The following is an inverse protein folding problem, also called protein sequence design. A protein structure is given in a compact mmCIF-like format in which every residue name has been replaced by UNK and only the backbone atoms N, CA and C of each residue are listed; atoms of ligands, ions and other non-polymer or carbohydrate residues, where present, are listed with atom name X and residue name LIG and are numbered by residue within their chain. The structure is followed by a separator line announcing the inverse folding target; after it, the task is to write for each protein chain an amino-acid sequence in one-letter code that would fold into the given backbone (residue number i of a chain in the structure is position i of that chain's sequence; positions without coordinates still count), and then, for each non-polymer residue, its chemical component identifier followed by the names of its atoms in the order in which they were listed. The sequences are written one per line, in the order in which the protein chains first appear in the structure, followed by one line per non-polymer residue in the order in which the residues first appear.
data_IF_268258924194
#
_entry.id   IF_268258924194
#
_cell.length_a   1.000
_cell.length_b   1.000
_cell.length_c   1.000
_cell.angle_alpha   90.00
_cell.angle_beta   90.00
_cell.angle_gamma   90.00
#
_symmetry.space_group_name_H-M   'P 1'
#
loop_
_entity.id
_entity.type
_entity.pdbx_description
1 polymer ?
#
# COMPACT_ATOMS: atom_id res chain seq x y z
N UNK A 1 -34.29 -7.37 -24.94
CA UNK A 1 -33.15 -7.04 -24.62
C UNK A 1 -32.85 -7.11 -23.15
N UNK A 2 -33.67 -7.00 -21.95
CA UNK A 2 -33.20 -6.73 -20.44
C UNK A 2 -33.13 -8.29 -20.28
N UNK A 3 -33.69 -9.37 -20.76
CA UNK A 3 -32.96 -11.24 -20.50
C UNK A 3 -31.78 -10.73 -21.10
N UNK A 4 -31.31 -10.43 -21.95
CA UNK A 4 -30.05 -10.58 -22.71
C UNK A 4 -28.70 -9.82 -22.02
N UNK A 5 -29.11 -8.83 -21.02
CA UNK A 5 -28.58 -7.96 -20.48
C UNK A 5 -28.02 -8.50 -18.83
N UNK A 6 -29.42 -8.97 -18.35
CA UNK A 6 -29.15 -9.58 -17.03
C UNK A 6 -28.19 -11.50 -17.61
N UNK A 7 -28.33 -12.01 -18.42
CA UNK A 7 -27.28 -13.08 -18.52
C UNK A 7 -26.49 -12.68 -18.97
N UNK A 8 -25.84 -11.59 -19.32
CA UNK A 8 -24.41 -10.94 -19.63
C UNK A 8 -23.62 -10.73 -18.53
N UNK A 9 -24.61 -9.85 -17.81
CA UNK A 9 -24.13 -9.49 -16.44
C UNK A 9 -23.92 -10.58 -15.40
N UNK A 10 -24.99 -11.16 -15.03
CA UNK A 10 -24.35 -12.91 -14.39
C UNK A 10 -23.64 -13.68 -14.82
N UNK A 11 -23.88 -13.98 -16.48
CA UNK A 11 -22.19 -14.76 -16.41
C UNK A 11 -20.58 -13.83 -16.60
N UNK A 12 -20.61 -12.58 -16.38
CA UNK A 12 -19.87 -11.59 -16.09
C UNK A 12 -19.44 -11.96 -14.85
N UNK A 13 -20.44 -11.31 -13.76
CA UNK A 13 -19.83 -12.09 -11.84
C UNK A 13 -19.15 -13.46 -11.92
N UNK A 14 -20.08 -14.17 -12.80
CA UNK A 14 -19.09 -15.99 -12.62
C UNK A 14 -17.79 -16.04 -13.35
N UNK A 15 -17.14 -14.85 -14.12
CA UNK A 15 -16.32 -15.48 -14.69
C UNK A 15 -15.52 -14.40 -13.72
N UNK A 16 -15.93 -13.52 -12.96
CA UNK A 16 -15.16 -12.20 -11.97
C UNK A 16 -15.19 -13.09 -10.75
N UNK A 17 -15.70 -13.99 -10.35
CA UNK A 17 -15.79 -14.86 -9.19
C UNK A 17 -14.77 -16.32 -9.13
N UNK A 18 -14.49 -16.46 -10.16
CA UNK A 18 -13.44 -17.70 -10.71
C UNK A 18 -12.18 -16.93 -10.89
N UNK A 19 -11.70 -15.64 -11.38
CA UNK A 19 -10.72 -14.74 -11.57
C UNK A 19 -10.25 -14.27 -10.02
N UNK A 20 -11.37 -13.53 -9.27
CA UNK A 20 -10.97 -13.37 -8.01
C UNK A 20 -10.41 -14.71 -6.76
N UNK A 21 -10.88 -16.25 -7.26
CA UNK A 21 -10.43 -16.90 -6.42
C UNK A 21 -8.86 -17.43 -6.88
N UNK A 22 -8.94 -17.75 -8.47
CA UNK A 22 -7.40 -17.87 -8.95
C UNK A 22 -6.64 -16.56 -8.47
N UNK A 23 -6.82 -15.19 -8.31
CA UNK A 23 -6.11 -14.21 -7.89
C UNK A 23 -5.68 -14.49 -5.99
N UNK A 24 -6.69 -15.07 -5.75
CA UNK A 24 -6.85 -15.20 -4.39
C UNK A 24 -5.32 -16.11 -3.81
N UNK A 25 -5.56 -17.14 -4.92
CA UNK A 25 -4.33 -18.44 -4.90
C UNK A 25 -2.86 -17.79 -5.38
N UNK A 26 -3.20 -17.47 -6.19
CA UNK A 26 -1.40 -16.40 -6.29
C UNK A 26 -0.99 -15.50 -5.26
N UNK A 27 -1.95 -14.20 -4.62
CA UNK A 27 -1.61 -13.79 -3.59
C UNK A 27 -0.91 -14.69 -2.41
N UNK A 28 -2.04 -15.74 -2.07
CA UNK A 28 -1.70 -16.61 -0.82
C UNK A 28 0.34 -16.97 -1.32
N UNK A 29 0.33 -17.33 -2.62
CA UNK A 29 1.87 -17.97 -2.98
C UNK A 29 2.81 -17.03 -2.65
N UNK A 30 2.75 -16.37 -2.63
CA UNK A 30 3.74 -14.77 -3.15
C UNK A 30 4.17 -14.93 -1.58
N UNK A 31 3.70 -15.14 -0.22
CA UNK A 31 3.94 -16.02 0.94
C UNK A 31 4.51 -14.22 1.51
N UNK A 32 3.68 -13.33 1.22
CA UNK A 32 3.75 -11.95 1.71
C UNK A 32 3.54 -11.30 3.01
N UNK A 33 3.18 -12.71 3.57
CA UNK A 33 3.11 -12.71 5.54
C UNK A 33 1.69 -11.93 6.00
N UNK A 34 1.10 -11.38 4.35
CA UNK A 34 -0.75 -11.42 4.60
C UNK A 34 -1.73 -12.09 4.22
N UNK A 35 -2.29 -11.78 5.11
CA UNK A 35 -3.72 -12.45 4.78
C UNK A 35 -4.65 -11.70 4.16
N UNK A 36 -4.51 -11.02 3.71
CA UNK A 36 -5.21 -10.32 2.40
C UNK A 36 -5.82 -10.97 1.45
N UNK A 37 -5.27 -12.06 0.74
CA UNK A 37 -5.80 -13.04 -0.24
C UNK A 37 -7.13 -13.58 0.39
N UNK A 38 -7.80 -13.70 1.43
CA UNK A 38 -8.65 -13.72 1.77
C UNK A 38 -10.10 -12.44 1.67
N UNK A 39 -9.74 -11.84 1.25
CA UNK A 39 -10.56 -10.69 1.05
C UNK A 39 -10.60 -11.09 -0.66
N UNK A 40 -10.21 -11.57 -1.22
CA UNK A 40 -10.29 -12.09 -2.67
C UNK A 40 -11.34 -13.16 -2.76
N UNK A 41 -11.00 -13.78 -1.54
CA UNK A 41 -11.90 -14.71 -1.62
C UNK A 41 -13.17 -14.55 -1.17
N UNK A 42 -13.27 -13.59 -0.25
CA UNK A 42 -14.80 -12.93 -0.42
C UNK A 42 -15.57 -11.99 -1.39
N UNK A 43 -14.78 -11.36 -2.03
CA UNK A 43 -14.91 -10.83 -3.49
C UNK A 43 -15.61 -12.28 -4.77
N UNK A 44 -14.65 -13.18 -4.51
CA UNK A 44 -15.56 -14.36 -5.39
C UNK A 44 -17.28 -14.87 -5.07
N UNK A 45 -16.84 -15.06 -3.68
CA UNK A 45 -18.14 -15.84 -3.12
C UNK A 45 -18.93 -14.98 -3.32
N UNK A 46 -18.91 -13.01 -3.21
CA UNK A 46 -19.77 -12.31 -3.39
C UNK A 46 -20.56 -12.23 -5.24
N UNK A 47 -19.66 -12.00 -6.04
CA UNK A 47 -19.66 -12.52 -7.05
C UNK A 47 -20.49 -13.77 -7.99
N UNK A 48 -20.23 -14.71 -7.44
CA UNK A 48 -20.94 -15.89 -7.43
C UNK A 48 -22.35 -15.68 -6.85
N UNK A 49 -22.47 -15.33 -5.78
CA UNK A 49 -24.14 -14.76 -5.08
C UNK A 49 -24.74 -13.90 -5.91
N UNK A 50 -23.84 -12.60 -6.46
CA UNK A 50 -24.84 -11.81 -7.88
C UNK A 50 -25.28 -12.45 -9.19
N UNK A 51 -23.98 -13.64 -9.50
CA UNK A 51 -23.92 -14.10 -10.45
C UNK A 51 -24.94 -14.91 -10.88
N UNK A 52 -25.34 -15.56 -9.74
CA UNK A 52 -26.27 -16.71 -9.60
C UNK A 52 -27.55 -15.55 -9.50
N UNK A 53 -27.68 -14.98 -8.47
CA UNK A 53 -28.60 -14.24 -8.00
C UNK A 53 -29.17 -13.22 -9.54
N UNK A 54 -28.57 -13.03 -10.48
CA UNK A 54 -28.89 -12.46 -11.47
C UNK A 54 -29.93 -13.62 -12.60
N UNK A 55 -28.79 -14.73 -12.81
CA UNK A 55 -29.19 -15.94 -13.42
C UNK A 55 -30.56 -16.35 -12.97
N UNK A 56 -30.61 -16.64 -12.22
CA UNK A 56 -32.03 -17.24 -11.41
C UNK A 56 -32.69 -16.34 -10.86
N UNK A 57 -32.55 -15.40 -10.99
CA UNK A 57 -34.21 -14.16 -11.28
C UNK A 57 -33.91 -14.01 -9.41
N UNK A 58 -33.46 -14.18 -8.61
CA UNK A 58 -33.39 -14.07 -7.02
C UNK A 58 -33.59 -12.47 -6.65
N UNK A 59 -33.31 -11.74 -7.98
CA UNK A 59 -33.02 -10.00 -7.64
C UNK A 59 -34.61 -9.54 -7.62
N UNK A 60 -35.80 -10.38 -8.18
CA UNK A 60 -36.77 -10.33 -8.37
C UNK A 60 -38.03 -10.46 -7.47
N UNK A 61 -37.17 -11.76 -6.25
CA UNK A 61 -38.33 -11.85 -5.05
C UNK A 61 -37.82 -10.77 -4.40
N UNK A 62 -37.00 -9.94 -4.00
CA UNK A 62 -36.61 -8.82 -3.18
C UNK A 62 -37.51 -8.01 -2.86
N UNK A 63 -37.91 -7.38 -2.39
CA UNK A 63 -38.57 -6.17 -2.11
C UNK A 63 -38.13 -4.98 -2.65
N UNK A 64 -38.70 -4.32 -3.32
CA UNK A 64 -38.34 -2.91 -3.81
C UNK A 64 -37.58 -2.10 -2.86
N UNK A 65 -38.03 -1.76 -2.00
CA UNK A 65 -37.24 -1.30 -0.36
C UNK A 65 -36.14 -1.73 -0.51
N UNK A 66 -35.55 -3.40 -0.31
CA UNK A 66 -34.28 -3.69 -0.50
C UNK A 66 -33.59 -3.88 -1.35
N UNK A 67 -34.55 -3.58 -2.61
CA UNK A 67 -33.53 -3.51 -3.68
C UNK A 67 -32.69 -2.46 -3.89
N UNK A 68 -33.65 -0.94 -3.36
CA UNK A 68 -33.34 -0.03 -3.81
C UNK A 68 -32.14 0.07 -2.69
N UNK A 69 -32.32 -0.06 -1.20
CA UNK A 69 -30.89 0.34 -0.17
C UNK A 69 -29.70 -0.41 -0.72
N UNK A 70 -29.64 -1.90 -1.41
CA UNK A 70 -28.58 -2.76 -1.98
C UNK A 70 -27.59 -1.85 -3.21
N UNK A 71 -28.36 -1.06 -3.88
CA UNK A 71 -27.90 -0.65 -5.00
C UNK A 71 -27.43 0.99 -4.47
N UNK A 72 -28.22 1.50 -3.59
CA UNK A 72 -27.48 2.94 -2.82
C UNK A 72 -25.92 2.54 -2.36
N UNK A 73 -26.00 1.39 -1.21
CA UNK A 73 -25.16 1.29 -0.92
C UNK A 73 -23.60 0.54 -1.79
N UNK A 74 -24.08 -0.15 -2.97
CA UNK A 74 -23.24 -0.22 -3.94
C UNK A 74 -22.28 1.22 -4.60
N UNK A 75 -23.50 1.67 -5.03
CA UNK A 75 -22.99 3.14 -5.03
C UNK A 75 -22.14 3.88 -4.22
N UNK A 76 -22.71 4.09 -3.20
CA UNK A 76 -21.62 5.08 -2.08
C UNK A 76 -20.28 4.08 -2.36
N UNK A 77 -20.67 2.77 -1.76
CA UNK A 77 -18.80 2.27 -1.84
C UNK A 77 -18.25 2.34 -3.20
N UNK A 78 -19.10 2.23 -4.19
CA UNK A 78 -18.18 2.86 -5.53
C UNK A 78 -17.75 3.82 -5.55
N UNK A 79 -17.99 5.00 -5.41
CA UNK A 79 -17.78 6.22 -5.20
C UNK A 79 -16.77 6.27 -4.12
N UNK A 80 -16.55 5.89 -3.20
CA UNK A 80 -15.49 5.80 -1.75
C UNK A 80 -14.29 5.21 -2.44
N UNK A 81 -14.95 4.08 -3.19
CA UNK A 81 -13.57 3.42 -3.81
C UNK A 81 -13.13 4.06 -5.23
N UNK A 82 -13.46 4.47 -5.71
CA UNK A 82 -12.74 5.35 -7.04
C UNK A 82 -12.21 6.48 -6.39
N UNK A 83 -13.05 7.93 -5.21
CA UNK A 83 -12.42 8.51 -4.91
C UNK A 83 -11.06 8.55 -4.37
N UNK A 84 -11.30 7.42 -3.33
CA UNK A 84 -9.96 6.80 -2.55
C UNK A 84 -8.46 6.54 -3.72
N UNK A 85 -8.91 5.35 -4.56
CA UNK A 85 -8.36 5.34 -5.73
C UNK A 85 -7.61 5.80 -6.57
N UNK A 86 -8.46 7.19 -6.97
CA UNK A 86 -7.95 8.64 -7.36
C UNK A 86 -6.80 9.25 -6.88
N UNK A 87 -7.00 8.81 -5.47
CA UNK A 87 -6.18 9.55 -4.55
C UNK A 87 -4.46 9.17 -4.70
N UNK A 88 -4.64 7.62 -4.28
CA UNK A 88 -3.77 7.12 -4.62
C UNK A 88 -2.83 7.18 -5.42
N UNK A 89 -3.76 6.79 -6.92
CA UNK A 89 -2.76 7.03 -8.03
C UNK A 89 -2.46 8.41 -8.35
N UNK A 90 -2.81 9.62 -7.62
CA UNK A 90 -2.18 10.95 -7.96
C UNK A 90 -1.12 11.19 -7.38
N UNK A 91 -0.44 10.23 -6.17
CA UNK A 91 0.77 10.07 -5.44
C UNK A 91 1.62 8.91 -6.02
N UNK A 92 1.45 7.87 -6.82
CA UNK A 92 2.38 6.85 -7.34
C UNK A 92 3.48 7.34 -8.09
N UNK A 93 3.29 8.65 -8.66
CA UNK A 93 4.51 9.00 -9.20
C UNK A 93 5.18 10.17 -8.70
N UNK A 94 5.18 10.57 -7.58
CA UNK A 94 6.00 11.34 -6.98
C UNK A 94 7.22 11.11 -6.65
N UNK A 95 8.08 12.29 -7.39
CA UNK A 95 9.86 12.24 -7.17
C UNK A 95 10.47 13.11 -6.27
N UNK A 96 9.66 13.73 -5.67
CA UNK A 96 10.53 14.81 -4.46
C UNK A 96 11.22 16.10 -5.16
N UNK A 97 11.94 16.31 -4.66
CA UNK A 97 12.83 17.51 -5.30
C UNK A 97 14.51 17.33 -4.85
N UNK A 98 15.43 17.53 -6.05
CA UNK A 98 16.47 16.96 -5.85
C UNK A 98 17.14 17.83 -4.58
N UNK A 99 18.10 17.77 -3.60
CA UNK A 99 19.29 17.88 -2.69
C UNK A 99 18.05 18.16 -1.61
N UNK A 100 17.43 17.48 -0.81
CA UNK A 100 16.50 17.66 0.11
C UNK A 100 17.69 16.84 1.25
N UNK A 101 17.48 17.80 2.56
CA UNK A 101 18.56 17.21 3.45
C UNK A 101 18.34 15.77 4.37
N UNK A 102 17.01 15.80 4.13
CA UNK A 102 17.33 13.83 4.72
C UNK A 102 16.11 13.16 4.06
N UNK A 103 15.87 11.94 3.98
CA UNK A 103 15.20 11.11 2.96
C UNK A 103 14.73 10.50 4.46
N UNK A 104 13.39 9.73 4.96
CA UNK A 104 13.04 9.03 5.64
C UNK A 104 12.90 7.59 4.48
N UNK A 105 13.33 6.24 4.67
CA UNK A 105 13.02 5.01 3.95
C UNK A 105 11.78 4.27 4.93
N UNK A 106 10.46 3.90 4.69
CA UNK A 106 9.62 3.31 5.73
C UNK A 106 10.11 1.54 5.02
N UNK A 107 10.09 1.30 6.53
CA UNK A 107 10.62 0.10 6.40
C UNK A 107 8.94 -1.23 5.96
N UNK A 108 9.61 -2.30 5.61
CA UNK A 108 8.58 -3.28 5.33
C UNK A 108 9.20 -4.50 5.75
N UNK A 109 8.40 -5.87 5.33
CA UNK A 109 9.52 -7.03 6.04
C UNK A 109 10.67 -7.40 5.76
N UNK A 110 11.32 -7.89 6.42
CA UNK A 110 12.84 -8.06 6.58
C UNK A 110 13.08 -9.64 7.04
N UNK A 111 13.79 -10.85 5.82
CA UNK A 111 13.84 -12.33 6.02
C UNK A 111 15.08 -12.43 6.47
N UNK A 112 15.22 -13.49 6.59
CA UNK A 112 16.76 -14.12 6.73
C UNK A 112 17.55 -14.30 5.61
N UNK A 113 17.08 -14.41 4.18
CA UNK A 113 17.82 -13.84 3.29
C UNK A 113 17.77 -12.37 2.81
N UNK A 114 17.54 -11.60 3.72
CA UNK A 114 17.00 -10.14 3.52
C UNK A 114 16.11 -9.37 3.12
N UNK A 115 16.49 -8.38 2.79
CA UNK A 115 14.72 -7.53 2.71
C UNK A 115 14.03 -8.43 1.62
N UNK A 116 12.69 -8.19 1.95
CA UNK A 116 11.69 -8.49 0.91
C UNK A 116 11.41 -7.95 -0.40
N UNK A 117 11.05 -8.63 -1.21
CA UNK A 117 10.94 -7.62 -2.67
C UNK A 117 10.24 -6.39 -2.26
N UNK A 118 9.27 -6.03 -2.23
CA UNK A 118 8.82 -5.15 -1.93
C UNK A 118 9.46 -4.06 -1.20
N UNK A 119 10.55 -4.44 -0.13
CA UNK A 119 11.30 -3.37 0.81
C UNK A 119 12.15 -3.17 -0.21
N UNK A 120 12.94 -3.97 -1.08
CA UNK A 120 14.00 -3.82 -2.57
C UNK A 120 13.47 -2.27 -2.91
N UNK A 121 12.40 -2.61 -3.91
CA UNK A 121 11.70 -1.12 -4.39
C UNK A 121 12.04 0.03 -3.99
N UNK A 122 11.97 -0.19 -2.28
CA UNK A 122 12.07 1.07 -1.75
C UNK A 122 13.74 1.69 -1.76
N UNK A 123 14.38 0.13 -1.07
CA UNK A 123 16.22 0.83 -1.08
C UNK A 123 16.22 1.01 -2.18
N UNK A 124 16.35 0.30 -3.32
CA UNK A 124 16.81 0.75 -5.11
C UNK A 124 16.44 2.14 -4.61
N UNK A 125 15.26 2.61 -4.71
CA UNK A 125 14.76 3.56 -4.94
C UNK A 125 15.33 5.20 -3.91
N UNK A 126 16.02 4.39 -3.04
CA UNK A 126 16.60 5.43 -1.81
C UNK A 126 18.27 5.37 -2.30
N UNK A 127 18.59 4.25 -2.96
CA UNK A 127 20.06 4.26 -3.76
C UNK A 127 20.24 5.17 -4.73
N UNK A 128 19.42 5.12 -5.55
CA UNK A 128 18.79 6.60 -7.12
C UNK A 128 18.84 7.43 -6.33
N UNK A 129 18.55 8.14 -5.34
CA UNK A 129 18.09 9.26 -5.27
C UNK A 129 19.21 9.69 -4.06
N UNK A 130 19.98 8.65 -3.55
CA UNK A 130 21.04 9.27 -2.58
C UNK A 130 22.41 9.36 -3.12
N UNK A 131 22.45 8.62 -4.69
CA UNK A 131 23.69 8.82 -5.46
C UNK A 131 23.45 10.02 -6.25
N UNK A 132 22.27 10.76 -6.68
CA UNK A 132 22.11 11.84 -7.44
C UNK A 132 22.22 13.57 -6.26
N UNK A 133 22.53 12.72 -4.94
CA UNK A 133 22.18 14.24 -4.10
C UNK A 133 23.01 13.61 -2.81
N UNK A 134 24.33 13.37 -2.55
CA UNK A 134 25.20 13.13 -2.05
C UNK A 134 25.53 14.00 -0.65
N UNK A 135 24.78 14.92 -0.57
CA UNK A 135 24.59 15.68 0.61
C UNK A 135 23.64 15.08 1.72
N UNK A 136 22.35 14.37 1.62
CA UNK A 136 21.07 13.81 2.05
C UNK A 136 21.50 12.58 2.70
N UNK A 137 20.91 13.30 3.76
CA UNK A 137 21.06 11.87 5.32
C UNK A 137 20.07 10.57 4.89
N UNK A 138 20.19 9.84 5.02
CA UNK A 138 19.05 8.79 5.22
C UNK A 138 18.25 8.33 6.00
N UNK A 139 17.34 8.22 6.67
CA UNK A 139 16.84 7.76 8.16
C UNK A 139 15.82 6.24 6.96
N UNK A 140 16.20 5.00 7.79
CA UNK A 140 15.68 4.11 7.80
C UNK A 140 15.03 3.68 9.38
N UNK A 141 13.92 3.23 8.74
CA UNK A 141 12.67 3.60 10.13
C UNK A 141 11.72 2.56 9.90
N UNK A 142 11.98 1.32 10.90
CA UNK A 142 11.25 0.05 10.81
C UNK A 142 11.83 -0.43 11.90
N UNK A 143 11.15 -0.94 12.69
CA UNK A 143 11.49 -2.46 14.03
C UNK A 143 11.33 -3.69 13.99
N UNK A 144 11.00 -4.48 14.91
CA UNK A 144 11.14 -5.64 14.54
C UNK A 144 9.94 -6.08 14.08
N UNK A 145 9.88 -6.90 13.58
CA UNK A 145 8.17 -7.49 13.24
C UNK A 145 8.10 -8.65 14.29
N UNK A 146 6.85 -9.71 14.19
CA UNK A 146 6.51 -10.67 15.31
C UNK A 146 7.83 -11.58 14.28
N UNK A 147 8.04 -12.09 13.20
CA UNK A 147 8.29 -13.23 12.34
C UNK A 147 9.65 -12.42 11.75
N UNK A 148 9.87 -11.67 12.09
CA UNK A 148 11.63 -11.24 11.60
C UNK A 148 12.63 -11.17 12.35
N UNK A 149 14.02 -11.52 12.06
CA UNK A 149 15.02 -11.78 12.57
C UNK A 149 15.65 -10.64 13.30
N UNK A 150 15.35 -9.80 12.70
CA UNK A 150 16.07 -8.22 13.48
C UNK A 150 15.07 -7.53 13.38
N UNK A 151 15.68 -5.48 13.07
CA UNK A 151 14.29 -4.50 13.13
C UNK A 151 15.17 -4.71 11.36
N UNK A 152 13.68 -4.14 11.07
CA UNK A 152 13.74 -3.83 9.60
C UNK A 152 15.12 -2.80 9.19
N UNK A 153 15.03 -1.70 9.92
CA UNK A 153 16.05 -0.45 9.99
C UNK A 153 17.09 -1.27 9.72
N UNK A 154 18.00 -2.28 10.93
CA UNK A 154 18.97 -2.97 10.58
C UNK A 154 19.28 -3.62 9.39
N UNK A 155 18.34 -4.14 8.55
CA UNK A 155 18.00 -4.93 7.41
C UNK A 155 18.40 -3.68 6.37
N UNK A 156 17.51 -2.67 6.11
CA UNK A 156 17.48 -1.81 5.41
C UNK A 156 19.20 -1.12 5.22
N UNK A 157 19.87 -0.72 6.73
CA UNK A 157 21.15 -0.17 6.94
C UNK A 157 22.22 -0.83 6.10
N UNK A 158 22.12 -2.09 6.57
CA UNK A 158 23.49 -3.19 6.02
C UNK A 158 23.01 -3.23 4.18
N UNK A 159 21.95 -2.71 3.83
CA UNK A 159 21.35 -3.42 2.72
C UNK A 159 21.77 -1.91 1.86
N UNK A 160 21.75 -0.96 1.94
CA UNK A 160 22.41 0.61 1.62
C UNK A 160 23.89 0.98 1.50
N UNK A 161 24.38 -0.29 2.86
CA UNK A 161 26.11 -0.24 2.94
C UNK A 161 26.77 -1.23 1.49
N UNK A 162 26.12 -2.16 1.54
CA UNK A 162 26.68 -2.79 0.75
C UNK A 162 26.41 -2.68 -0.81
N UNK A 163 25.61 -1.58 -0.99
CA UNK A 163 25.06 -0.64 -2.14
C UNK A 163 25.86 0.41 -2.34
N UNK A 164 27.20 0.46 -1.12
CA UNK A 164 27.96 2.10 -1.50
C UNK A 164 27.83 3.09 -0.83
N UNK A 165 26.32 2.83 0.05
CA UNK A 165 26.42 4.12 0.34
C UNK A 165 27.00 4.15 1.96
N UNK A 166 27.34 5.45 2.20
CA UNK A 166 28.12 5.52 3.25
C UNK A 166 27.61 5.45 4.74
N UNK A 167 28.32 4.82 5.60
CA UNK A 167 27.22 4.68 6.88
C UNK A 167 27.21 5.72 7.66
N UNK A 168 27.92 6.80 7.17
CA UNK A 168 27.71 7.76 8.25
C UNK A 168 26.60 9.20 7.62
N UNK A 169 25.88 8.39 6.50
CA UNK A 169 24.46 9.26 5.47
C UNK A 169 23.60 8.16 6.16
N UNK A 170 23.72 6.93 7.09
CA UNK A 170 22.50 6.43 7.82
C UNK A 170 21.86 6.52 8.75
N UNK A 171 21.05 6.86 9.23
CA UNK A 171 20.51 6.78 10.59
C UNK A 171 19.44 5.89 10.75
N UNK A 172 19.76 4.61 12.09
CA UNK A 172 18.56 3.77 12.02
C UNK A 172 17.84 4.13 12.92
N UNK A 173 16.49 3.91 12.77
CA UNK A 173 15.24 3.73 13.36
C UNK A 173 14.75 2.80 13.83
N UNK A 174 14.73 2.35 14.87
CA UNK A 174 14.48 0.39 14.87
C UNK A 174 13.51 0.24 16.23
N UNK A 175 12.84 1.03 16.77
CA UNK A 175 11.65 1.00 17.43
C UNK A 175 9.81 1.26 17.05
N UNK A 176 9.87 1.47 15.96
CA UNK A 176 8.06 1.57 15.28
C UNK A 176 7.81 0.04 14.98
N UNK A 177 6.80 0.07 15.14
CA UNK A 177 5.83 -1.11 14.43
C UNK A 177 4.87 -0.53 13.63
N UNK A 178 4.43 0.88 13.33
CA UNK A 178 3.58 1.27 12.54
C UNK A 178 3.91 2.52 11.68
N UNK A 179 3.21 2.93 10.28
CA UNK A 179 3.69 3.65 9.99
C UNK A 179 3.62 5.06 10.31
N UNK A 180 2.47 5.68 11.91
CA UNK A 180 2.81 6.29 12.68
C UNK A 180 4.06 6.75 13.08
N UNK A 181 3.79 5.56 13.74
CA UNK A 181 5.98 5.62 14.71
C UNK A 181 6.60 6.09 13.59
N UNK A 182 7.14 5.01 12.56
CA UNK A 182 8.20 5.49 11.75
C UNK A 182 8.12 7.06 11.34
N UNK A 183 7.03 7.77 11.09
CA UNK A 183 7.08 9.23 10.96
C UNK A 183 7.52 9.87 12.43
N UNK A 184 6.87 9.88 12.99
CA UNK A 184 7.26 10.16 14.98
C UNK A 184 8.55 9.99 15.27
N UNK A 185 8.75 8.89 14.70
CA UNK A 185 10.51 8.59 15.85
C UNK A 185 11.64 9.14 14.53
N UNK A 186 11.22 8.51 13.54
CA UNK A 186 12.07 9.82 12.21
C UNK A 186 12.51 11.29 12.40
N UNK A 187 11.05 11.79 12.64
CA UNK A 187 11.07 13.31 12.91
C UNK A 187 12.24 13.44 14.17
N UNK A 188 12.08 12.80 15.46
CA UNK A 188 12.63 12.97 16.57
C UNK A 188 13.97 12.77 16.15
N UNK A 189 14.31 12.47 15.17
CA UNK A 189 16.36 12.09 14.75
C UNK A 189 16.30 13.48 13.87
N UNK A 190 15.19 14.30 13.43
CA UNK A 190 15.84 15.35 12.49
C UNK A 190 16.01 16.79 13.52
N UNK A 191 17.44 17.17 13.41
CA UNK A 191 17.59 18.47 14.42
C UNK A 191 17.24 19.47 14.22
N UNK A 192 16.72 19.74 12.76
CA UNK A 192 16.31 20.73 11.88
C UNK A 192 15.03 20.62 11.99
N UNK A 193 13.87 21.90 12.49
CA UNK A 193 12.70 22.06 12.27
C UNK A 193 12.19 22.54 10.94
N UNK A 194 13.43 23.16 10.22
CA UNK A 194 13.27 23.47 9.02
C UNK A 194 13.94 23.02 7.80
N UNK A 195 14.26 21.48 7.70
CA UNK A 195 14.79 20.57 7.04
C UNK A 195 13.78 20.67 6.32
N UNK A 196 13.84 19.92 4.96
CA UNK A 196 13.29 19.70 3.80
C UNK A 196 13.97 18.13 3.93
N UNK A 197 12.46 17.79 3.78
CA UNK A 197 12.43 15.87 4.20
C UNK A 197 11.53 15.22 2.68
N UNK A 198 12.17 14.13 2.50
CA UNK A 198 11.71 13.18 1.63
C UNK A 198 10.99 12.02 2.26
N UNK A 199 9.66 11.44 2.50
CA UNK A 199 9.36 10.22 2.33
C UNK A 199 9.62 9.17 1.15
N UNK A 200 10.15 7.71 1.56
CA UNK A 200 10.58 7.01 -0.22
C UNK A 200 9.47 5.81 0.83
N UNK A 201 8.51 5.70 0.08
CA UNK A 201 7.67 4.22 0.53
C UNK A 201 7.46 3.99 -1.38
N UNK A 202 6.73 2.79 -1.14
CA UNK A 202 6.29 1.80 -2.54
C UNK A 202 4.60 2.53 -2.69
N UNK A 203 4.65 2.86 -4.43
CA UNK A 203 4.19 3.80 -4.62
C UNK A 203 2.35 4.08 -4.27
N UNK A 204 1.92 2.80 -4.20
CA UNK A 204 0.37 2.21 -3.45
C UNK A 204 0.01 2.89 -2.22
N UNK A 205 1.11 2.80 -1.48
CA UNK A 205 1.10 2.93 -0.22
C UNK A 205 1.79 5.26 -0.23
N UNK A 206 2.15 5.38 -1.05
CA UNK A 206 2.59 6.95 -1.04
C UNK A 206 1.85 8.03 -0.41
N UNK A 207 0.62 7.59 -0.93
CA UNK A 207 -0.87 8.69 -0.37
C UNK A 207 -0.83 8.89 0.87
N UNK A 208 -0.70 7.72 1.52
CA UNK A 208 -1.30 7.53 3.05
C UNK A 208 -0.20 8.28 4.13
N UNK A 209 1.13 7.57 3.17
CA UNK A 209 2.42 8.02 4.16
C UNK A 209 2.47 9.61 4.15
N UNK A 210 2.19 10.12 3.49
CA UNK A 210 1.99 11.62 3.25
C UNK A 210 1.02 12.15 4.04
N UNK A 211 -0.07 11.60 4.19
CA UNK A 211 -1.38 12.10 4.99
C UNK A 211 -1.07 11.88 6.54
N UNK A 212 -0.06 10.85 6.80
CA UNK A 212 0.34 10.54 8.32
C UNK A 212 1.40 11.09 8.65
N UNK A 213 2.13 11.80 7.62
CA UNK A 213 3.58 12.64 7.75
C UNK A 213 2.97 14.15 8.11
N UNK A 214 1.97 14.50 7.26
CA UNK A 214 1.13 15.67 7.96
C UNK A 214 0.46 15.93 9.30
N UNK A 215 -0.12 14.63 9.46
CA UNK A 215 -0.83 14.39 10.90
C UNK A 215 -0.09 14.65 12.10
N UNK A 216 0.93 14.26 11.67
CA UNK A 216 1.92 13.89 12.73
C UNK A 216 3.16 14.98 12.78
N UNK A 217 2.77 16.10 11.85
CA UNK A 217 3.70 17.47 11.56
C UNK A 217 5.33 17.30 11.02
N UNK A 218 5.01 16.48 10.23
CA UNK A 218 5.99 16.83 9.41
C UNK A 218 5.63 17.49 7.58
N UNK A 219 6.07 19.00 7.99
CA UNK A 219 5.43 19.43 7.13
C UNK A 219 6.35 19.82 6.16
N UNK A 220 5.61 19.87 5.05
CA UNK A 220 6.30 19.98 3.41
C UNK A 220 7.18 18.89 3.25
N UNK A 221 6.82 18.05 3.57
CA UNK A 221 7.15 16.08 3.41
C UNK A 221 6.82 16.21 2.16
N UNK A 222 8.01 15.92 1.34
CA UNK A 222 7.86 15.41 -0.07
C UNK A 222 8.06 13.70 -0.23
N UNK A 223 6.77 13.00 -1.35
CA UNK A 223 7.15 12.08 -1.61
C UNK A 223 8.13 11.22 -2.16
N UNK A 224 8.63 10.10 -1.94
CA UNK A 224 9.66 9.99 -3.32
C UNK A 224 9.00 8.34 -3.59
N UNK A 225 7.88 7.79 -4.52
CA UNK A 225 8.06 7.04 -4.89
C UNK A 225 8.53 5.87 -5.30
N UNK A 226 8.51 4.53 -4.56
CA UNK A 226 9.35 3.42 -5.16
C UNK A 226 8.26 2.71 -5.93
N UNK A 227 8.57 1.44 -6.58
CA UNK A 227 7.99 0.65 -7.94
C UNK A 227 6.96 -0.01 -6.56
N UNK A 228 6.65 -0.92 -7.11
CA UNK A 228 6.21 -2.14 -6.56
C UNK A 228 6.06 -3.21 -7.54
N UNK A 229 5.67 -4.55 -7.11
CA UNK A 229 5.93 -5.88 -8.13
C UNK A 229 4.38 -5.39 -8.46
N UNK A 230 4.25 -5.84 -10.16
CA UNK A 230 3.25 -5.65 -10.36
C UNK A 230 1.89 -6.92 -10.55
N UNK A 231 2.03 -7.56 -10.23
CA UNK A 231 1.49 -8.89 -10.28
C UNK A 231 0.87 -8.71 -8.52
N UNK A 232 1.43 -8.06 -7.78
CA UNK A 232 0.49 -7.33 -6.28
C UNK A 232 -0.02 -5.89 -6.10
N UNK A 233 0.46 -5.58 -7.52
CA UNK A 233 -0.25 -3.77 -7.61
C UNK A 233 -1.37 -3.67 -6.82
N UNK A 234 -2.17 -4.90 -8.00
CA UNK A 234 -3.83 -4.38 -7.51
C UNK A 234 -3.97 -5.06 -6.26
N UNK A 235 -3.71 -6.07 -5.77
CA UNK A 235 -3.68 -6.58 -4.36
C UNK A 235 -3.58 -5.20 -3.47
N UNK A 236 -2.75 -4.64 -3.31
CA UNK A 236 -1.65 -3.61 -2.65
C UNK A 236 -2.83 -2.46 -2.61
N UNK A 237 -3.04 -2.01 -3.88
CA UNK A 237 -4.11 -0.91 -3.91
C UNK A 237 -5.42 -0.92 -3.20
N UNK A 238 -6.36 -2.29 -3.47
CA UNK A 238 -7.16 -2.60 -2.67
C UNK A 238 -7.30 -2.56 -1.16
N UNK A 239 -6.09 -3.39 -0.39
CA UNK A 239 -5.51 -2.89 0.69
C UNK A 239 -5.24 -1.82 1.14
N UNK A 240 -4.44 -1.15 0.11
CA UNK A 240 -4.34 0.36 0.62
C UNK A 240 -5.70 1.45 0.98
N UNK A 241 -7.01 0.77 -0.26
CA UNK A 241 -8.41 1.16 0.07
C UNK A 241 -8.62 1.13 1.50
N UNK A 242 -8.96 -0.21 2.04
CA UNK A 242 -9.16 -0.55 3.35
C UNK A 242 -8.67 0.35 4.64
N UNK A 243 -7.13 0.50 4.58
CA UNK A 243 -6.18 0.76 5.42
C UNK A 243 -6.77 2.29 4.79
N UNK A 244 -6.60 2.91 4.10
CA UNK A 244 -7.42 4.35 4.08
C UNK A 244 -8.46 4.64 4.84
N UNK A 245 -9.54 4.10 4.58
CA UNK A 245 -10.85 3.97 5.39
C UNK A 245 -10.54 3.89 6.81
N UNK A 246 -9.71 2.84 7.43
CA UNK A 246 -9.34 2.82 8.79
C UNK A 246 -8.93 4.15 8.76
N UNK A 247 -8.02 4.64 8.62
CA UNK A 247 -7.28 6.07 8.84
C UNK A 247 -8.30 7.54 8.98
N UNK A 248 -8.99 7.22 8.08
CA UNK A 248 -10.12 8.66 8.42
C UNK A 248 -11.24 7.79 9.24
N UNK A 249 -11.55 6.91 9.91
CA UNK A 249 -12.45 6.62 10.79
C UNK A 249 -11.73 6.77 12.34
#
# INVERSE_FOLDING_TARGET
MATLIRRITGTLCLVLAVACACYAFAVRNTHSGTSFWIVWLAFAVLFAILGFGLLFRWWTILPRLVRGILIAVACIGLVAFGTVESCIVSKMHAQGKPDLDYVVVLGAQVRKSGPSLVLRYRLDKAIEYLDENPNTICIVSGGKGPNEPFPEAQGMADYLKEHGIAEQRILEESDSKTTEENIVNSKKMINDDNASIGVITNNFHMFRALQIADKYGLDNVQGIAAGSPPDMLVNNMVREFFAEIKFLL
#
